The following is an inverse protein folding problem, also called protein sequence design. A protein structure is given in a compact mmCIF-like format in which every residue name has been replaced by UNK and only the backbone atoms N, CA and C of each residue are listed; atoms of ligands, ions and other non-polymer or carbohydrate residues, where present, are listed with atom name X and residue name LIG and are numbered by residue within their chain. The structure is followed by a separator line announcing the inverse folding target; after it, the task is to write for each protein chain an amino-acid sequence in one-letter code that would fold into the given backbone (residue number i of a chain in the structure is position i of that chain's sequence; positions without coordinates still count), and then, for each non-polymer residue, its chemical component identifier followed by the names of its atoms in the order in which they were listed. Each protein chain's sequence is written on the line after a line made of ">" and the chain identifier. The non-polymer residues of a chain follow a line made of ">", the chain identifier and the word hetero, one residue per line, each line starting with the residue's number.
data_IF_780297982813
#
_entry.id   IF_780297982813
#
_cell.length_a   1.000
_cell.length_b   1.000
_cell.length_c   1.000
_cell.angle_alpha   90.00
_cell.angle_beta   90.00
_cell.angle_gamma   90.00
#
_symmetry.space_group_name_H-M   'P 1'
#
loop_
_entity.id
_entity.type
_entity.pdbx_description
1 polymer ?
#
# COMPACT_ATOMS: atom_id res chain seq x y z
N UNK A 1 31.59 5.66 4.94
CA UNK A 1 30.45 5.46 4.46
C UNK A 1 29.11 5.35 5.20
N UNK A 2 28.36 6.38 6.08
CA UNK A 2 27.30 5.49 6.45
C UNK A 2 25.89 5.06 5.53
N UNK A 3 26.08 4.28 5.83
CA UNK A 3 24.42 3.37 4.92
C UNK A 3 22.98 3.58 5.53
N UNK A 4 22.95 5.02 4.29
CA UNK A 4 21.81 5.45 4.48
C UNK A 4 20.53 4.34 3.94
N UNK A 5 20.00 4.13 4.97
CA UNK A 5 19.04 3.16 4.96
C UNK A 5 17.87 3.80 4.32
N UNK A 6 17.78 3.38 3.17
CA UNK A 6 16.54 3.27 1.95
C UNK A 6 14.99 2.82 2.25
N UNK A 7 14.03 3.32 2.47
CA UNK A 7 13.04 2.52 2.86
C UNK A 7 12.72 1.99 1.71
N UNK A 8 11.82 0.62 1.03
CA UNK A 8 11.71 0.58 -0.11
C UNK A 8 10.30 1.15 -0.57
N UNK A 9 9.67 1.26 -1.83
CA UNK A 9 8.80 1.54 -1.90
C UNK A 9 7.60 0.72 -1.49
N UNK A 10 7.42 -0.16 -1.15
CA UNK A 10 5.92 -1.08 -0.10
C UNK A 10 6.12 -0.30 1.05
N UNK A 11 7.75 -0.12 1.28
CA UNK A 11 7.80 0.48 3.11
C UNK A 11 6.71 1.74 2.91
N UNK A 12 7.26 2.64 2.14
CA UNK A 12 7.03 4.09 2.23
C UNK A 12 5.50 4.17 1.94
N UNK A 13 4.61 3.48 1.00
CA UNK A 13 3.71 3.25 0.47
C UNK A 13 2.41 3.01 1.68
N UNK A 14 2.82 1.49 2.30
CA UNK A 14 2.75 0.91 3.62
C UNK A 14 2.08 1.49 4.52
N UNK A 15 3.56 2.79 5.13
CA UNK A 15 3.48 3.82 6.17
C UNK A 15 2.68 5.11 5.83
N UNK A 16 2.80 5.47 4.41
CA UNK A 16 1.32 7.17 3.61
C UNK A 16 0.16 6.17 4.09
N UNK A 17 -0.17 4.84 3.47
CA UNK A 17 -1.65 4.63 3.66
C UNK A 17 -1.85 3.95 5.26
N UNK A 18 -0.86 3.82 6.23
CA UNK A 18 -0.81 3.29 7.69
C UNK A 18 -1.65 5.13 8.13
N UNK A 19 -0.60 6.31 7.64
CA UNK A 19 -0.94 7.53 8.58
C UNK A 19 -2.43 8.08 7.72
N UNK A 20 -2.84 7.76 6.53
CA UNK A 20 -4.26 8.48 5.90
C UNK A 20 -5.48 7.29 5.65
N UNK A 21 -5.90 6.18 6.71
CA UNK A 21 -6.28 5.23 6.22
C UNK A 21 -7.71 5.52 5.91
N UNK A 22 -8.36 7.18 5.28
CA UNK A 22 -9.26 7.34 5.20
C UNK A 22 -8.95 7.40 3.35
N UNK A 23 -7.92 7.62 2.81
CA UNK A 23 -7.55 7.40 1.85
C UNK A 23 -7.45 6.05 1.05
N UNK A 24 -7.64 5.31 1.94
CA UNK A 24 -7.17 3.61 1.44
C UNK A 24 -8.42 3.33 0.09
N UNK A 25 -9.82 3.57 0.47
CA UNK A 25 -10.80 3.53 -0.60
C UNK A 25 -10.43 4.24 -2.09
N UNK A 26 -9.77 5.65 -2.14
CA UNK A 26 -9.74 6.12 -3.35
C UNK A 26 -8.42 5.58 -3.97
N UNK A 27 -7.34 4.78 -3.43
CA UNK A 27 -6.13 4.85 -3.72
C UNK A 27 -6.87 3.47 -3.93
N UNK A 28 -7.95 2.24 -3.52
CA UNK A 28 -7.71 1.33 -4.25
C UNK A 28 -9.13 1.47 -5.17
N UNK A 29 -9.97 2.40 -5.68
CA UNK A 29 -10.42 3.01 -7.14
C UNK A 29 -9.18 3.16 -7.89
N UNK A 30 -8.49 4.24 -7.63
CA UNK A 30 -7.38 4.59 -8.72
C UNK A 30 -6.56 3.18 -9.35
N UNK A 31 -6.20 2.04 -8.04
CA UNK A 31 -5.53 0.86 -8.44
C UNK A 31 -6.14 0.01 -9.23
N UNK A 32 -7.42 0.42 -9.44
CA UNK A 32 -8.69 -0.97 -10.58
C UNK A 32 -8.93 0.19 -11.57
N UNK A 33 -8.66 1.34 -11.48
CA UNK A 33 -9.11 2.26 -13.14
C UNK A 33 -7.63 1.64 -13.52
N UNK A 34 -6.24 2.12 -12.82
CA UNK A 34 -4.98 1.47 -13.70
C UNK A 34 -4.80 0.14 -14.42
N UNK A 35 -5.57 -0.79 -13.47
CA UNK A 35 -5.29 -2.17 -13.99
C UNK A 35 -6.33 -2.22 -15.03
N UNK A 36 -7.35 -1.73 -15.30
CA UNK A 36 -8.52 -1.95 -16.67
C UNK A 36 -7.43 -1.33 -17.61
N UNK A 37 -6.75 -0.33 -17.57
CA UNK A 37 -5.93 0.14 -18.85
C UNK A 37 -4.78 -0.77 -19.07
N UNK A 38 -4.07 -1.54 -18.13
CA UNK A 38 -2.69 -1.64 -17.99
C UNK A 38 -2.78 -3.32 -18.14
N UNK A 39 -4.21 -3.99 -17.57
CA UNK A 39 -4.10 -5.78 -17.35
C UNK A 39 -2.82 -6.15 -16.68
N UNK A 40 -2.15 -5.43 -16.04
CA UNK A 40 -0.61 -5.74 -14.85
C UNK A 40 -1.27 -6.11 -13.69
N UNK A 41 -1.54 -7.41 -13.50
CA UNK A 41 -1.92 -8.24 -12.74
C UNK A 41 -0.62 -8.22 -11.22
N UNK A 42 0.70 -7.75 -11.67
CA UNK A 42 1.73 -7.80 -11.15
C UNK A 42 1.62 -6.63 -9.88
N UNK A 43 1.36 -5.51 -10.28
CA UNK A 43 1.01 -4.33 -10.16
C UNK A 43 0.31 -4.80 -9.00
N UNK A 44 -0.72 -4.52 -9.01
CA UNK A 44 -2.37 -4.79 -8.79
C UNK A 44 -2.42 -5.72 -7.46
N UNK A 45 -1.70 -6.76 -8.08
CA UNK A 45 -1.36 -7.63 -6.51
C UNK A 45 0.20 -7.15 -5.41
N UNK A 46 0.64 -6.45 -5.68
CA UNK A 46 1.67 -6.29 -5.06
C UNK A 46 1.13 -4.86 -4.01
N UNK A 47 0.31 -4.05 -4.74
CA UNK A 47 -0.65 -2.56 -3.90
C UNK A 47 -1.57 -3.59 -2.97
N UNK A 48 -2.18 -4.83 -3.70
CA UNK A 48 -3.54 -5.03 -2.55
C UNK A 48 -2.62 -5.90 -0.96
N UNK A 49 -1.43 -6.09 -1.53
CA UNK A 49 -0.64 -6.96 -0.38
C UNK A 49 -0.75 -6.03 1.00
N UNK A 50 -0.21 -4.91 0.14
CA UNK A 50 0.36 -3.39 0.74
C UNK A 50 -0.73 -3.49 1.94
N UNK A 51 -2.01 -3.19 1.24
CA UNK A 51 -3.29 -2.66 1.87
C UNK A 51 -3.93 -3.68 2.38
N UNK A 52 -3.54 -4.75 2.28
CA UNK A 52 -3.96 -6.26 3.33
C UNK A 52 -3.10 -5.84 4.48
N UNK A 53 -1.75 -5.67 4.32
CA UNK A 53 -0.77 -5.41 6.00
C UNK A 53 -1.59 -4.33 6.24
N UNK A 54 -1.66 -2.96 5.79
CA UNK A 54 -1.81 -2.27 6.26
C UNK A 54 -3.51 -2.08 7.25
N UNK A 55 -4.47 -2.43 6.85
CA UNK A 55 -5.93 -3.17 7.48
C UNK A 55 -5.33 -4.05 8.65
N UNK A 56 -4.32 -5.60 8.08
CA UNK A 56 -3.82 -6.43 9.12
C UNK A 56 -3.50 -5.47 10.86
N UNK A 57 -2.76 -4.77 10.33
CA UNK A 57 -2.03 -3.90 10.86
C UNK A 57 -2.69 -3.17 11.76
N UNK A 58 -3.50 -2.14 11.63
CA UNK A 58 -4.30 -1.49 12.24
C UNK A 58 -5.28 -2.26 13.30
N UNK A 59 -5.72 -3.29 13.06
CA UNK A 59 -6.79 -4.43 13.62
C UNK A 59 -5.71 -4.96 14.99
N UNK A 60 -4.64 -4.67 14.83
CA UNK A 60 -3.85 -5.27 16.04
C UNK A 60 -3.25 -4.12 17.00
N UNK A 61 -3.19 -3.41 16.48
CA UNK A 61 -2.80 -2.21 17.06
C UNK A 61 -4.15 -1.94 18.54
N UNK A 62 -5.43 -2.05 17.85
CA UNK A 62 -6.73 -1.94 18.43
C UNK A 62 -7.07 -2.63 19.94
N UNK A 63 -6.00 -3.63 19.78
CA UNK A 63 -5.72 -5.04 21.44
C UNK A 63 -4.93 -4.81 22.16
#
# INVERSE_FOLDING_TARGET
>A
MSKQNYDTLDQVEAKYLRDHPEEIDGYMETLFEEFAETADTGALLSSLRIVAQVKGMAKLAEQ
#
